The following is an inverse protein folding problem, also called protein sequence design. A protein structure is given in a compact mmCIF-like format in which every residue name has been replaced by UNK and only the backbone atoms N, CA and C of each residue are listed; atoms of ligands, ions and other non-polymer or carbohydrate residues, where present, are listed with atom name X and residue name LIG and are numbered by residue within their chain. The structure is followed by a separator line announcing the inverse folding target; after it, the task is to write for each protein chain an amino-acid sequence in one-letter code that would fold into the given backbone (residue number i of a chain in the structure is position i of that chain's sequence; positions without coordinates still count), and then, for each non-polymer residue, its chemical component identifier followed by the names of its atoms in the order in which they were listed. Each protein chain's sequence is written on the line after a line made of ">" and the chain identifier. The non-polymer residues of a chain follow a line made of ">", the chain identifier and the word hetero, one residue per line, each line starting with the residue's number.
data_IF_057158071384
#
_entry.id   IF_057158071384
#
_cell.length_a   1.000
_cell.length_b   1.000
_cell.length_c   1.000
_cell.angle_alpha   90.00
_cell.angle_beta   90.00
_cell.angle_gamma   90.00
#
_symmetry.space_group_name_H-M   'P 1'
#
loop_
_entity.id
_entity.type
_entity.pdbx_description
1 polymer ?
#
# COMPACT_ATOMS: atom_id res chain seq x y z
N UNK A 1 -23.97 15.08 23.47
CA UNK A 1 -23.55 15.30 22.30
C UNK A 1 -23.56 14.02 21.53
N UNK A 2 -24.42 14.34 20.46
CA UNK A 2 -23.89 12.51 19.43
C UNK A 2 -22.50 13.34 18.93
N UNK A 3 -21.69 12.05 19.54
CA UNK A 3 -20.63 12.28 18.26
C UNK A 3 -20.94 11.96 16.68
N UNK A 4 -19.84 13.20 15.83
CA UNK A 4 -20.06 13.15 14.64
C UNK A 4 -19.49 11.87 13.92
N UNK A 5 -20.45 10.57 13.76
CA UNK A 5 -19.84 9.47 12.77
C UNK A 5 -18.96 10.29 11.84
N UNK A 6 -17.74 9.79 11.62
CA UNK A 6 -16.85 10.59 10.49
C UNK A 6 -17.76 9.82 8.95
N UNK A 7 -17.97 10.87 8.23
CA UNK A 7 -18.42 10.49 7.02
C UNK A 7 -17.64 9.30 6.45
N UNK A 8 -17.89 8.14 6.20
CA UNK A 8 -16.66 6.58 5.72
C UNK A 8 -17.04 7.22 3.64
N UNK A 9 -16.86 8.54 3.61
CA UNK A 9 -16.93 9.15 1.78
C UNK A 9 -15.45 8.56 1.24
N UNK A 10 -15.14 8.09 0.38
CA UNK A 10 -14.30 7.93 -0.30
C UNK A 10 -13.69 9.41 -0.87
N UNK A 11 -12.55 10.02 -0.72
CA UNK A 11 -11.90 11.35 -0.91
C UNK A 11 -10.98 11.44 -2.43
N UNK A 12 -10.90 11.98 -3.12
CA UNK A 12 -10.38 11.94 -4.01
C UNK A 12 -8.96 12.34 -3.43
N UNK A 13 -7.97 12.16 -4.15
CA UNK A 13 -6.64 13.23 -3.96
C UNK A 13 -6.56 14.44 -4.37
N UNK A 14 -5.95 15.57 -4.00
CA UNK A 14 -5.63 16.68 -4.57
C UNK A 14 -5.29 17.15 -5.77
N UNK A 15 -5.40 18.00 -6.68
CA UNK A 15 -4.70 18.14 -7.95
C UNK A 15 -3.36 17.83 -7.66
N UNK A 16 -2.80 17.01 -8.69
CA UNK A 16 -1.50 16.85 -9.00
C UNK A 16 -1.19 15.48 -7.88
N UNK A 17 -2.13 15.23 -7.23
CA UNK A 17 -1.42 13.75 -5.97
C UNK A 17 -2.24 12.58 -6.78
N UNK A 18 -1.23 11.70 -6.40
CA UNK A 18 -2.10 10.46 -6.69
C UNK A 18 -1.92 9.31 -5.92
N UNK A 19 -3.31 8.91 -5.13
CA UNK A 19 -3.56 7.94 -4.39
C UNK A 19 -3.55 6.52 -4.90
N UNK A 20 -2.47 5.73 -3.83
CA UNK A 20 -2.52 4.20 -4.45
C UNK A 20 -2.77 3.63 -3.20
N UNK A 21 -3.91 2.78 -3.23
CA UNK A 21 -4.12 1.51 -2.48
C UNK A 21 -3.54 0.18 -2.38
N UNK A 22 -3.06 -0.08 -1.52
CA UNK A 22 -2.60 -1.42 -2.06
C UNK A 22 -2.88 -2.37 -0.72
N UNK A 23 -2.79 -3.77 -1.31
CA UNK A 23 -3.25 -5.11 -0.18
C UNK A 23 -2.15 -6.50 -0.62
N UNK A 24 -2.08 -7.04 0.46
CA UNK A 24 -1.54 -8.47 -0.04
C UNK A 24 -2.34 -9.72 0.71
N UNK A 25 -1.76 -10.84 -0.08
CA UNK A 25 -2.96 -12.14 0.70
C UNK A 25 -1.57 -13.12 0.55
N UNK A 26 -1.20 -13.65 1.68
CA UNK A 26 -0.40 -14.73 1.93
C UNK A 26 -1.13 -15.86 2.70
N UNK A 27 -0.27 -16.84 2.19
CA UNK A 27 -0.47 -18.29 2.61
C UNK A 27 0.75 -18.85 2.87
N UNK A 28 0.54 -19.12 4.69
CA UNK A 28 2.14 -19.21 5.23
C UNK A 28 2.02 -21.17 5.03
N UNK A 29 1.26 -21.86 4.50
CA UNK A 29 1.35 -23.12 4.53
C UNK A 29 2.62 -24.01 3.19
N UNK A 30 2.10 -22.84 2.29
CA UNK A 30 2.94 -22.86 0.89
C UNK A 30 3.59 -21.76 1.07
N UNK A 31 3.95 -20.44 1.84
CA UNK A 31 5.13 -19.73 1.74
C UNK A 31 4.82 -18.81 0.15
N UNK A 32 3.87 -18.52 0.17
CA UNK A 32 3.32 -17.81 -1.59
C UNK A 32 2.46 -16.89 -1.01
N UNK A 33 2.46 -15.57 -1.77
CA UNK A 33 1.34 -15.01 -1.86
C UNK A 33 1.35 -14.24 -3.01
N UNK A 34 0.23 -12.80 -2.83
CA UNK A 34 -0.25 -11.95 -3.80
C UNK A 34 -0.22 -10.88 -3.33
N UNK A 35 0.69 -10.00 -4.37
CA UNK A 35 0.32 -8.25 -3.53
C UNK A 35 -0.40 -7.86 -4.66
N UNK A 36 -1.36 -6.35 -4.75
CA UNK A 36 -1.32 -5.17 -5.48
C UNK A 36 -1.74 -4.36 -4.95
N UNK A 37 -1.62 -3.53 -5.92
CA UNK A 37 -1.61 -1.71 -5.88
C UNK A 37 -2.63 -1.24 -6.80
N UNK A 38 -3.33 0.00 -6.93
CA UNK A 38 -4.75 0.16 -7.62
C UNK A 38 -4.32 1.76 -7.47
N UNK A 39 -4.22 2.74 -8.35
CA UNK A 39 -3.44 3.97 -8.41
C UNK A 39 -4.78 4.68 -8.98
N UNK A 40 -5.21 6.01 -8.45
CA UNK A 40 -6.45 6.49 -8.73
C UNK A 40 -6.24 8.27 -8.98
N UNK A 41 -7.01 8.86 -9.85
CA UNK A 41 -6.96 10.27 -9.52
C UNK A 41 -8.60 11.15 -10.13
N UNK A 42 -8.90 10.75 -9.25
CA UNK A 42 -10.40 10.87 -9.64
C UNK A 42 -11.08 9.74 -10.21
N UNK A 43 -10.56 8.84 -10.48
CA UNK A 43 -10.83 7.58 -11.56
C UNK A 43 -9.63 6.61 -10.90
N UNK A 44 -9.75 5.33 -11.65
CA UNK A 44 -8.84 4.63 -11.61
C UNK A 44 -7.62 4.66 -12.50
N UNK A 45 -6.69 4.61 -12.63
CA UNK A 45 -5.49 5.04 -13.75
C UNK A 45 -4.67 3.76 -13.96
N UNK A 46 -4.49 3.31 -12.86
CA UNK A 46 -4.00 2.07 -13.31
C UNK A 46 -3.68 0.91 -12.03
N UNK A 47 -3.52 -0.38 -12.15
CA UNK A 47 -2.85 -1.31 -11.07
C UNK A 47 -1.84 -2.02 -11.28
N UNK A 48 -1.38 -3.16 -10.41
CA UNK A 48 -0.28 -3.64 -10.57
C UNK A 48 -0.10 -5.22 -9.87
N UNK A 49 0.13 -6.09 -10.45
CA UNK A 49 -0.12 -7.43 -9.41
C UNK A 49 0.88 -7.84 -9.78
N UNK A 50 1.37 -9.09 -8.22
CA UNK A 50 2.66 -9.84 -8.11
C UNK A 50 2.77 -10.93 -7.55
N UNK A 51 2.50 -12.08 -7.85
CA UNK A 51 3.32 -13.11 -7.16
C UNK A 51 4.37 -13.19 -6.52
N UNK A 52 4.04 -13.48 -5.31
CA UNK A 52 5.46 -13.17 -3.95
C UNK A 52 5.68 -14.54 -3.32
N UNK A 53 6.89 -14.91 -3.31
CA UNK A 53 7.14 -16.01 -1.92
C UNK A 53 8.04 -15.70 -0.67
N UNK A 54 7.41 -15.69 -0.03
CA UNK A 54 8.15 -15.22 1.27
C UNK A 54 7.68 -16.22 2.24
N UNK A 55 8.40 -16.27 3.57
CA UNK A 55 8.27 -16.44 4.85
C UNK A 55 8.07 -15.98 6.14
N UNK A 56 7.12 -14.62 5.53
CA UNK A 56 6.49 -13.56 6.87
C UNK A 56 5.82 -12.90 5.96
N UNK A 57 4.65 -13.12 6.66
CA UNK A 57 3.58 -11.67 6.22
C UNK A 57 3.44 -10.56 6.19
N UNK A 58 4.32 -10.39 6.98
CA UNK A 58 4.98 -8.89 6.63
C UNK A 58 6.11 -8.44 6.09
N UNK A 59 6.57 -9.39 5.61
CA UNK A 59 7.44 -8.93 4.50
C UNK A 59 6.52 -9.18 3.25
N UNK A 60 5.38 -9.78 3.21
CA UNK A 60 4.50 -9.79 2.05
C UNK A 60 3.89 -8.12 2.48
N UNK A 61 3.59 -7.90 2.92
CA UNK A 61 2.59 -6.58 3.54
C UNK A 61 3.86 -5.36 2.86
N UNK A 62 4.96 -5.24 3.28
CA UNK A 62 6.22 -4.42 2.42
C UNK A 62 6.06 -4.47 1.81
N UNK A 63 6.35 -5.70 0.54
CA UNK A 63 6.14 -6.06 -0.65
C UNK A 63 5.00 -5.54 -2.04
N UNK A 64 4.02 -5.18 -0.84
CA UNK A 64 2.79 -5.09 -1.27
C UNK A 64 2.97 -3.04 -1.50
N UNK A 65 3.65 -2.51 -0.57
CA UNK A 65 3.89 -1.47 -0.16
C UNK A 65 5.22 -0.58 -2.12
N UNK A 66 5.89 -1.63 -1.24
CA UNK A 66 7.39 -1.67 -3.15
C UNK A 66 6.23 -1.32 -4.24
N UNK A 67 5.54 -2.17 -4.41
CA UNK A 67 4.40 -2.52 -5.29
C UNK A 67 4.05 -1.19 -5.75
N UNK A 68 3.49 -0.49 -4.38
CA UNK A 68 2.70 0.91 -4.91
C UNK A 68 3.63 1.69 -5.19
N UNK A 69 4.75 2.12 -4.58
CA UNK A 69 5.70 2.94 -4.90
C UNK A 69 6.23 2.80 -5.80
N UNK A 70 6.64 1.66 -6.40
CA UNK A 70 6.95 1.70 -7.95
C UNK A 70 6.12 2.22 -8.79
N UNK A 71 4.48 1.54 -8.94
CA UNK A 71 3.61 1.81 -9.98
C UNK A 71 3.21 3.76 -9.58
N UNK A 72 4.14 3.62 -8.78
CA UNK A 72 3.84 5.99 -8.69
C UNK A 72 4.85 6.04 -9.62
N UNK A 73 5.94 5.69 -9.25
CA UNK A 73 7.36 6.05 -10.15
C UNK A 73 7.18 5.92 -11.39
N UNK A 74 6.62 5.07 -11.75
CA UNK A 74 6.13 4.16 -13.28
C UNK A 74 5.27 5.63 -13.71
N UNK A 75 4.65 6.05 -13.06
CA UNK A 75 3.30 6.95 -13.67
C UNK A 75 3.95 8.40 -13.41
N UNK A 76 4.82 8.24 -13.03
CA UNK A 76 5.68 9.55 -13.30
C UNK A 76 5.34 10.76 -11.85
N UNK A 77 4.31 10.38 -10.67
CA UNK A 77 3.85 11.15 -9.55
C UNK A 77 5.19 11.55 -8.80
N UNK A 78 5.61 12.21 -8.16
CA UNK A 78 6.19 12.33 -6.89
C UNK A 78 5.18 12.58 -5.58
N UNK A 79 3.94 13.41 -5.94
CA UNK A 79 2.82 13.85 -4.55
C UNK A 79 2.38 12.21 -4.66
N UNK A 80 2.54 11.58 -3.47
CA UNK A 80 1.51 10.37 -3.34
C UNK A 80 1.02 9.96 -2.20
N UNK A 81 0.06 9.75 -2.07
CA UNK A 81 -0.86 9.52 -0.59
C UNK A 81 -1.02 7.70 -0.83
N UNK A 82 0.01 6.78 -0.30
CA UNK A 82 -0.34 5.65 0.03
C UNK A 82 -1.26 5.27 1.25
N UNK A 83 -2.47 4.39 0.91
CA UNK A 83 -3.18 3.72 1.95
C UNK A 83 -2.63 2.20 1.76
N UNK A 84 -3.01 1.56 2.76
CA UNK A 84 -3.26 0.23 3.52
C UNK A 84 -3.43 -0.26 4.82
N UNK A 85 -3.50 -1.30 4.79
CA UNK A 85 -4.18 -1.71 6.56
C UNK A 85 -3.07 -2.18 7.43
N UNK A 86 -2.27 -2.60 6.93
CA UNK A 86 -1.32 -2.68 7.96
C UNK A 86 -0.06 -2.01 8.38
N UNK A 87 -0.76 -1.32 9.40
CA UNK A 87 -0.05 -0.06 10.60
C UNK A 87 1.43 -0.48 10.68
N UNK A 88 1.50 -0.79 10.65
CA UNK A 88 3.34 -1.15 11.26
C UNK A 88 4.26 -1.16 10.08
N UNK A 89 3.79 -1.45 8.40
CA UNK A 89 4.35 -0.64 7.46
C UNK A 89 4.24 0.34 7.07
N UNK A 90 3.04 1.16 7.16
CA UNK A 90 2.53 2.40 7.10
C UNK A 90 3.62 3.34 8.22
N UNK A 91 3.60 2.81 9.19
CA UNK A 91 4.81 3.58 10.38
C UNK A 91 6.25 3.49 9.92
N UNK A 92 6.96 2.27 9.52
CA UNK A 92 7.87 1.73 8.80
C UNK A 92 8.25 2.86 7.50
N UNK A 93 7.54 3.21 6.80
CA UNK A 93 7.81 3.89 5.81
C UNK A 93 7.26 5.50 5.61
N UNK A 94 6.57 5.58 6.77
CA UNK A 94 7.10 7.42 7.70
C UNK A 94 7.90 7.46 8.41
N UNK A 95 9.42 6.41 7.95
CA UNK A 95 10.11 6.56 8.94
C UNK A 95 10.30 6.88 10.80
N UNK A 96 9.23 6.32 11.06
CA UNK A 96 8.45 6.35 11.98
C UNK A 96 9.39 5.39 13.21
N UNK A 97 9.73 4.35 12.29
CA UNK A 97 10.72 2.98 13.24
C UNK A 97 11.05 2.33 11.78
N UNK A 98 12.75 1.95 11.98
CA UNK A 98 12.78 0.58 11.29
C UNK A 98 12.17 -0.70 11.40
N UNK A 99 12.34 -1.18 10.11
CA UNK A 99 11.53 -2.29 9.77
C UNK A 99 12.63 -3.55 10.57
N UNK A 100 11.63 -4.37 11.64
CA UNK A 100 12.10 -5.53 12.29
C UNK A 100 12.29 -6.82 11.52
N UNK A 101 12.08 -6.59 9.95
CA UNK A 101 12.39 -7.66 9.13
C UNK A 101 13.51 -7.53 8.35
N UNK A 102 14.06 -8.70 7.89
CA UNK A 102 15.50 -8.53 7.25
C UNK A 102 15.12 -7.67 5.70
N UNK A 103 15.61 -6.52 5.46
CA UNK A 103 15.17 -6.37 3.69
C UNK A 103 16.95 -7.05 3.48
N UNK A 104 16.12 -8.33 2.69
CA UNK A 104 17.58 -9.05 1.98
C UNK A 104 17.44 -8.31 0.13
#
# INVERSE_FOLDING_TARGET
>A
MPGSQGVTEWISPPPGWIKINFDTSYMSDIKQGAVAAIAIEGHILAGSIKRIKTMDAKEAEFQAAELAVKLAVNLNYLDVHLEGDNYNVINCLANKTTPPWNSS
#
